data_IF_788084456844
#
_entry.id   IF_788084456844
#
_cell.length_a   1.000
_cell.length_b   1.000
_cell.length_c   1.000
_cell.angle_alpha   90.00
_cell.angle_beta   90.00
_cell.angle_gamma   90.00
#
_symmetry.space_group_name_H-M   'P 1'
#
loop_
_entity.id
_entity.type
_entity.pdbx_description
1 polymer ?
#
# COMPACT_ATOMS: atom_id res chain seq x y z
N UNK A 1 34.06 8.62 22.52
CA UNK A 1 33.52 8.91 21.19
C UNK A 1 33.45 7.50 20.64
N UNK A 2 32.23 7.66 19.87
CA UNK A 2 31.75 6.33 19.05
C UNK A 2 32.42 6.59 17.65
N UNK A 3 33.79 5.72 17.32
CA UNK A 3 33.98 5.87 16.50
C UNK A 3 34.07 4.71 15.27
N UNK A 4 32.88 4.98 14.79
CA UNK A 4 32.17 4.27 13.40
C UNK A 4 32.27 5.25 12.26
N UNK A 5 32.90 5.15 11.57
CA UNK A 5 33.61 5.62 10.33
C UNK A 5 32.70 5.36 9.14
N UNK A 6 32.60 3.72 9.09
CA UNK A 6 31.70 3.20 7.68
C UNK A 6 30.23 2.42 8.72
N UNK A 7 29.09 2.47 7.98
CA UNK A 7 28.26 1.47 8.34
C UNK A 7 27.54 0.40 7.14
N UNK A 8 27.74 -0.99 6.88
CA UNK A 8 27.53 -1.49 6.27
C UNK A 8 26.49 -2.70 6.17
N UNK A 9 25.17 -1.77 5.26
CA UNK A 9 23.70 -3.12 5.26
C UNK A 9 23.54 -4.00 4.42
N UNK A 10 24.14 -5.65 4.73
CA UNK A 10 23.34 -6.16 3.49
C UNK A 10 21.96 -6.87 4.10
N UNK A 11 21.32 -6.15 3.56
CA UNK A 11 19.87 -6.25 3.81
C UNK A 11 18.90 -6.11 2.30
N UNK A 12 19.37 -6.30 1.13
CA UNK A 12 18.89 -5.82 -0.34
C UNK A 12 19.10 -7.26 -0.83
N UNK A 13 17.87 -6.85 -2.24
CA UNK A 13 18.41 -8.28 -3.25
C UNK A 13 19.01 -7.37 -4.63
N UNK A 14 19.70 -8.08 -5.42
CA UNK A 14 20.07 -7.95 -6.37
C UNK A 14 18.22 -7.33 -7.75
N UNK A 15 18.42 -6.45 -8.55
CA UNK A 15 17.82 -6.01 -9.73
C UNK A 15 17.29 -7.58 -10.44
N UNK A 16 18.40 -8.43 -10.86
CA UNK A 16 18.02 -9.56 -11.73
C UNK A 16 19.48 -10.48 -11.08
N UNK A 17 19.25 -11.95 -11.86
CA UNK A 17 19.83 -12.82 -11.47
C UNK A 17 21.59 -13.06 -11.44
N UNK A 18 21.70 -11.68 -12.87
CA UNK A 18 23.30 -12.04 -13.13
C UNK A 18 24.19 -10.57 -13.04
N UNK A 19 24.03 -10.01 -12.50
CA UNK A 19 24.69 -8.72 -11.95
C UNK A 19 24.56 -8.22 -10.48
N UNK A 20 25.71 -8.42 -9.80
CA UNK A 20 26.04 -7.76 -8.42
C UNK A 20 25.23 -6.29 -8.45
N UNK A 21 24.66 -5.80 -7.89
CA UNK A 21 24.04 -4.54 -7.47
C UNK A 21 24.20 -4.05 -5.79
N UNK A 22 24.93 -2.47 -6.06
CA UNK A 22 25.05 -1.83 -5.30
C UNK A 22 23.65 -0.79 -4.76
N UNK A 23 22.70 -1.05 -3.47
CA UNK A 23 21.72 0.18 -3.36
C UNK A 23 22.10 0.89 -2.85
N UNK A 24 22.01 1.94 -3.73
CA UNK A 24 22.02 3.94 -3.12
C UNK A 24 20.90 3.79 -2.50
N UNK A 25 19.85 3.45 -2.31
CA UNK A 25 18.50 4.51 -1.96
C UNK A 25 17.36 3.27 -1.66
N UNK A 26 16.82 3.79 -0.64
CA UNK A 26 15.65 2.90 -0.09
C UNK A 26 14.40 3.58 -0.46
N UNK A 27 13.26 3.09 -0.37
CA UNK A 27 12.13 3.80 -0.32
C UNK A 27 11.17 3.64 1.67
N UNK A 28 10.88 4.88 1.58
CA UNK A 28 10.00 4.74 3.12
C UNK A 28 9.21 3.97 3.10
N UNK A 29 8.76 3.65 4.72
CA UNK A 29 7.68 2.76 4.66
C UNK A 29 6.87 3.66 5.76
N UNK A 30 5.58 2.90 5.41
CA UNK A 30 4.24 3.57 6.53
C UNK A 30 3.40 2.36 5.98
N UNK A 31 3.19 1.87 7.53
CA UNK A 31 2.23 0.40 7.49
C UNK A 31 0.51 1.41 8.83
N UNK A 32 -0.55 1.00 7.42
CA UNK A 32 -1.64 1.53 8.23
C UNK A 32 -2.55 0.75 8.02
N UNK A 33 -3.76 0.85 9.62
CA UNK A 33 -4.38 -0.22 9.30
C UNK A 33 -5.88 0.28 9.39
N UNK A 34 -6.78 -0.11 9.04
CA UNK A 34 -8.29 0.42 9.06
C UNK A 34 -8.84 -0.86 9.32
N UNK A 35 -10.25 0.08 10.53
CA UNK A 35 -10.56 -1.48 11.07
C UNK A 35 -12.24 -0.85 10.50
N UNK A 36 -13.57 -1.32 10.66
CA UNK A 36 -14.43 -0.91 10.53
C UNK A 36 -15.61 -2.01 11.29
N UNK A 37 -16.18 -1.36 12.48
CA UNK A 37 -16.71 -2.44 13.58
C UNK A 37 -18.35 -1.86 13.43
N UNK A 38 -18.91 -3.11 13.82
CA UNK A 38 -20.23 -2.87 13.68
C UNK A 38 -21.21 -2.91 14.64
N UNK A 39 -21.86 -4.15 14.76
CA UNK A 39 -22.64 -4.97 16.02
C UNK A 39 -22.15 -5.66 17.06
N UNK A 40 -22.58 -5.55 18.35
CA UNK A 40 -21.65 -6.27 19.48
C UNK A 40 -21.12 -7.26 19.16
N UNK A 41 -21.29 -8.24 18.27
CA UNK A 41 -21.05 -9.93 18.16
C UNK A 41 -21.51 -10.20 16.96
N UNK A 42 -20.72 -11.33 16.57
CA UNK A 42 -21.19 -11.84 14.94
C UNK A 42 -22.57 -12.20 15.28
N UNK A 43 -23.01 -11.65 13.12
CA UNK A 43 -24.22 -12.24 13.28
C UNK A 43 -24.40 -13.74 12.52
N UNK A 44 -25.84 -13.56 12.12
CA UNK A 44 -26.18 -15.30 11.11
C UNK A 44 -26.77 -14.37 9.76
N UNK A 45 -25.76 -14.71 8.83
CA UNK A 45 -26.07 -14.01 7.58
C UNK A 45 -27.55 -14.34 7.27
N UNK A 46 -28.28 -15.68 7.43
CA UNK A 46 -29.81 -16.21 7.41
C UNK A 46 -30.51 -15.74 7.79
N UNK A 47 -30.71 -15.24 9.06
CA UNK A 47 -31.59 -14.26 10.01
C UNK A 47 -31.78 -12.80 9.67
N UNK A 48 -29.77 -12.37 10.04
CA UNK A 48 -29.85 -10.99 9.44
C UNK A 48 -29.30 -10.23 8.49
N UNK A 49 -29.08 -11.34 7.71
CA UNK A 49 -28.84 -10.44 6.16
C UNK A 49 -29.63 -9.38 5.64
N UNK A 50 -29.40 -8.72 5.35
CA UNK A 50 -30.33 -7.26 4.35
C UNK A 50 -30.56 -6.57 5.55
N UNK A 51 -30.89 -6.98 6.99
CA UNK A 51 -31.51 -5.78 7.72
C UNK A 51 -30.47 -5.25 8.44
N UNK A 52 -29.23 -5.78 8.32
CA UNK A 52 -27.83 -4.97 9.45
C UNK A 52 -27.23 -4.08 8.02
N UNK A 53 -25.89 -3.39 8.17
CA UNK A 53 -25.57 -2.41 7.02
C UNK A 53 -23.99 -3.43 8.16
N UNK A 54 -23.31 -3.89 6.86
CA UNK A 54 -22.74 -4.77 7.30
C UNK A 54 -20.66 -4.39 7.39
N UNK A 55 -19.96 -4.53 8.73
CA UNK A 55 -18.54 -3.62 8.42
C UNK A 55 -17.69 -4.21 7.63
N UNK A 56 -18.33 -5.66 6.63
CA UNK A 56 -17.27 -5.46 5.63
C UNK A 56 -17.51 -5.17 4.33
N UNK A 57 -19.04 -4.79 4.40
CA UNK A 57 -19.13 -4.25 3.27
C UNK A 57 -18.53 -2.72 3.19
N UNK A 58 -18.83 -2.28 4.24
CA UNK A 58 -18.44 -0.46 4.40
C UNK A 58 -17.08 -0.63 4.18
N UNK A 59 -16.07 -1.32 5.00
CA UNK A 59 -14.67 -1.59 4.39
C UNK A 59 -13.95 -1.83 2.68
N UNK A 60 -15.10 -2.89 2.46
CA UNK A 60 -14.59 -2.76 0.78
C UNK A 60 -14.84 -1.72 -0.21
N UNK A 61 -16.03 -0.78 0.28
CA UNK A 61 -16.31 0.07 -0.19
C UNK A 61 -15.48 1.79 -0.24
N UNK A 62 -14.82 1.60 1.16
CA UNK A 62 -14.38 2.96 1.16
C UNK A 62 -12.84 2.41 0.48
N UNK A 63 -12.21 0.87 1.25
CA UNK A 63 -10.67 0.70 0.57
C UNK A 63 -11.01 0.23 -1.39
N UNK A 64 -11.84 0.26 -1.82
CA UNK A 64 -11.89 0.30 -3.57
C UNK A 64 -11.64 2.12 -3.63
N UNK A 65 -11.45 2.95 -2.68
CA UNK A 65 -11.55 4.59 -3.54
C UNK A 65 -9.73 4.94 -3.22
N UNK A 66 -9.19 3.89 -2.44
CA UNK A 66 -7.63 4.34 -2.71
C UNK A 66 -7.32 4.12 -4.12
N UNK A 67 -7.38 3.75 -4.74
CA UNK A 67 -7.06 3.79 -6.01
C UNK A 67 -7.86 3.48 -7.36
N UNK A 68 -7.63 4.09 -8.26
CA UNK A 68 -7.99 4.58 -9.63
C UNK A 68 -8.45 3.15 -10.71
N UNK A 69 -9.21 2.98 -10.97
CA UNK A 69 -9.11 2.07 -12.49
C UNK A 69 -8.01 1.61 -13.29
N UNK A 70 -7.10 2.33 -13.27
CA UNK A 70 -5.54 2.32 -13.93
C UNK A 70 -4.58 2.03 -12.97
N UNK A 71 -5.06 1.63 -11.63
CA UNK A 71 -4.12 1.24 -10.13
C UNK A 71 -3.24 2.05 -9.91
N UNK A 72 -3.67 3.65 -10.17
CA UNK A 72 -2.81 4.41 -9.22
C UNK A 72 -3.58 5.02 -8.28
N UNK A 73 -3.25 5.44 -7.07
CA UNK A 73 -3.60 5.84 -5.70
C UNK A 73 -4.27 7.32 -5.88
N UNK A 74 -5.80 7.14 -5.64
CA UNK A 74 -6.35 8.25 -5.72
C UNK A 74 -6.90 8.74 -4.61
N UNK A 75 -5.74 9.34 -3.80
CA UNK A 75 -6.11 9.81 -2.33
C UNK A 75 -5.34 11.15 -3.01
N UNK A 76 -6.65 12.48 -2.08
CA UNK A 76 -5.76 13.51 -2.64
C UNK A 76 -4.70 13.55 -2.25
N UNK A 77 -3.74 14.88 -2.16
CA UNK A 77 -2.68 14.75 -1.68
C UNK A 77 -1.56 13.79 -1.92
N UNK A 78 -1.63 12.75 -2.14
CA UNK A 78 -0.64 11.25 -1.81
C UNK A 78 0.81 11.75 -2.59
N UNK A 79 0.43 12.12 -3.71
CA UNK A 79 1.64 12.30 -4.70
C UNK A 79 2.38 13.60 -4.32
N UNK A 80 1.75 14.26 -3.10
CA UNK A 80 2.85 16.23 -2.85
C UNK A 80 3.97 15.75 -2.59
N UNK A 81 5.00 16.68 -2.89
CA UNK A 81 6.29 16.15 -2.83
C UNK A 81 6.92 15.39 -3.83
N UNK A 82 6.62 14.74 -4.08
CA UNK A 82 6.96 13.79 -5.09
C UNK A 82 8.08 14.54 -6.01
N UNK A 83 9.23 14.28 -6.23
CA UNK A 83 9.90 15.00 -7.08
C UNK A 83 10.54 14.32 -8.44
N UNK A 84 10.55 15.03 -9.34
CA UNK A 84 11.11 14.55 -10.45
C UNK A 84 12.50 13.84 -10.66
N UNK A 85 12.66 13.07 -11.37
CA UNK A 85 14.45 12.51 -11.50
C UNK A 85 14.51 13.20 -12.62
N UNK A 86 15.74 14.03 -11.81
CA UNK A 86 16.86 14.59 -12.96
C UNK A 86 17.40 13.89 -13.70
N UNK A 87 18.69 14.29 -14.72
CA UNK A 87 18.71 13.60 -15.81
C UNK A 87 19.62 12.43 -15.36
N UNK A 88 20.62 12.99 -14.80
CA UNK A 88 21.84 12.17 -13.92
C UNK A 88 20.64 10.70 -13.86
N UNK A 89 19.69 10.42 -12.23
CA UNK A 89 18.99 9.84 -12.13
C UNK A 89 18.31 8.73 -13.45
N UNK A 90 17.73 9.40 -14.41
CA UNK A 90 17.11 8.88 -15.20
C UNK A 90 18.20 7.51 -16.23
N UNK A 91 19.57 8.61 -16.52
CA UNK A 91 20.51 8.02 -17.12
C UNK A 91 20.61 6.64 -16.45
N UNK A 92 20.90 6.37 -15.02
CA UNK A 92 21.33 5.73 -14.05
C UNK A 92 20.25 4.66 -13.87
N UNK A 93 18.98 4.61 -14.28
CA UNK A 93 17.95 3.59 -14.03
C UNK A 93 17.88 2.77 -15.57
N UNK A 94 18.22 3.78 -17.09
CA UNK A 94 18.84 3.02 -18.15
C UNK A 94 20.00 2.21 -18.26
N UNK A 95 21.21 2.42 -17.24
CA UNK A 95 22.15 1.81 -17.02
C UNK A 95 22.19 0.50 -16.43
N UNK A 96 21.43 0.24 -15.73
CA UNK A 96 21.19 -0.82 -14.94
C UNK A 96 21.26 -2.21 -15.35
N UNK A 97 21.12 -2.31 -17.03
CA UNK A 97 20.78 -3.60 -17.57
C UNK A 97 19.23 -4.19 -17.58
N UNK A 98 18.57 -3.46 -16.35
CA UNK A 98 17.31 -4.05 -16.29
C UNK A 98 16.79 -4.73 -17.84
N UNK A 99 15.94 -5.93 -17.72
CA UNK A 99 14.84 -6.46 -18.92
C UNK A 99 13.76 -6.66 -18.52
N UNK A 100 12.26 -5.94 -18.13
CA UNK A 100 11.30 -6.19 -18.29
C UNK A 100 10.84 -7.26 -19.11
N UNK A 101 11.12 -7.99 -19.68
CA UNK A 101 10.59 -9.28 -19.97
C UNK A 101 10.86 -10.45 -18.72
N UNK A 102 12.19 -10.08 -18.67
CA UNK A 102 12.97 -11.66 -17.55
C UNK A 102 12.18 -11.12 -16.27
N UNK A 103 12.69 -10.09 -15.90
CA UNK A 103 11.31 -9.78 -14.77
C UNK A 103 10.02 -10.25 -14.45
N UNK A 104 9.14 -9.96 -15.76
CA UNK A 104 7.75 -10.70 -15.94
C UNK A 104 8.06 -11.63 -15.85
N UNK A 105 8.91 -12.69 -16.52
CA UNK A 105 8.88 -14.27 -16.58
C UNK A 105 9.29 -14.70 -14.93
N UNK A 106 9.93 -13.83 -14.64
CA UNK A 106 10.78 -14.55 -13.12
C UNK A 106 9.38 -14.28 -12.49
N UNK A 107 8.46 -13.56 -12.22
CA UNK A 107 7.23 -12.93 -11.42
C UNK A 107 5.90 -14.03 -11.76
N UNK A 108 6.45 -14.58 -13.10
CA UNK A 108 5.31 -15.53 -13.54
C UNK A 108 3.93 -14.59 -13.66
N UNK A 109 3.78 -13.40 -14.18
CA UNK A 109 2.51 -12.40 -14.53
C UNK A 109 2.76 -12.32 -16.21
N UNK A 110 1.77 -12.40 -16.44
CA UNK A 110 1.30 -12.31 -18.01
C UNK A 110 1.49 -10.52 -18.24
N UNK A 111 1.48 -9.65 -17.37
CA UNK A 111 1.62 -8.51 -17.62
C UNK A 111 2.28 -7.55 -16.88
N UNK A 112 3.15 -6.66 -16.72
CA UNK A 112 3.10 -5.90 -15.92
C UNK A 112 2.51 -4.25 -15.84
N UNK A 113 2.70 -3.24 -14.93
CA UNK A 113 1.32 -2.38 -15.06
C UNK A 113 2.28 -1.15 -16.05
N UNK A 114 3.46 -0.97 -15.94
CA UNK A 114 4.74 -0.38 -16.89
C UNK A 114 4.50 -0.98 -18.15
N UNK A 115 5.06 -0.15 -19.23
CA UNK A 115 5.55 -1.03 -20.78
C UNK A 115 7.20 -0.79 -21.21
N UNK A 116 7.68 -0.20 -19.88
CA UNK A 116 9.35 0.14 -20.44
C UNK A 116 10.38 -0.12 -19.27
N UNK A 117 11.14 -0.52 -19.41
CA UNK A 117 12.58 -0.85 -18.41
C UNK A 117 12.08 0.74 -17.67
N UNK A 118 12.73 1.85 -17.81
CA UNK A 118 12.35 3.10 -17.03
C UNK A 118 11.57 3.21 -16.05
N UNK A 119 10.35 3.20 -16.63
CA UNK A 119 8.98 3.13 -16.28
C UNK A 119 8.64 2.12 -14.89
N UNK A 120 9.13 0.96 -15.10
CA UNK A 120 9.15 -0.05 -14.03
C UNK A 120 10.17 0.32 -12.67
N UNK A 121 11.18 0.80 -13.63
CA UNK A 121 12.23 0.70 -12.55
C UNK A 121 12.27 2.35 -11.80
N UNK A 122 11.34 3.35 -12.31
CA UNK A 122 10.70 4.46 -11.59
C UNK A 122 9.62 4.12 -11.05
N UNK A 123 8.83 3.45 -11.17
CA UNK A 123 7.36 3.02 -10.63
C UNK A 123 7.76 2.28 -9.50
N UNK A 124 8.99 1.76 -9.14
CA UNK A 124 9.75 0.84 -8.02
C UNK A 124 10.30 1.41 -7.19
N UNK A 125 11.40 2.47 -7.45
CA UNK A 125 12.27 3.45 -6.94
C UNK A 125 11.71 4.21 -6.26
N UNK A 126 11.29 5.37 -7.16
CA UNK A 126 11.03 6.66 -7.74
C UNK A 126 9.70 7.43 -7.35
N UNK A 127 8.63 6.25 -7.35
CA UNK A 127 7.23 6.42 -7.23
C UNK A 127 6.56 6.23 -6.12
N UNK A 128 5.82 6.70 -5.31
CA UNK A 128 5.37 6.33 -3.97
C UNK A 128 4.38 4.98 -4.50
N UNK A 129 4.07 4.27 -3.48
CA UNK A 129 2.86 2.67 -3.78
C UNK A 129 2.15 3.04 -2.25
N UNK A 130 0.72 2.58 -2.86
CA UNK A 130 0.19 1.73 -1.87
C UNK A 130 -0.46 0.43 -1.67
N UNK A 131 -0.52 -0.60 -1.41
CA UNK A 131 -0.56 -1.87 -1.24
C UNK A 131 -1.38 -2.51 -0.03
N UNK A 132 -2.55 -2.67 -0.25
CA UNK A 132 -3.20 -3.80 0.70
C UNK A 132 -2.63 -4.86 0.83
N UNK A 133 -1.96 -5.15 1.76
CA UNK A 133 -1.67 -6.42 2.16
C UNK A 133 -2.21 -7.51 2.96
N UNK A 134 -3.11 -7.15 3.80
CA UNK A 134 -4.29 -8.44 4.44
C UNK A 134 -5.59 -7.49 4.80
N UNK A 135 -6.58 -8.33 4.51
CA UNK A 135 -8.00 -8.49 4.93
C UNK A 135 -7.99 -9.52 5.50
N UNK A 136 -8.84 -9.14 7.27
CA UNK A 136 -9.26 -9.97 8.14
C UNK A 136 -10.47 -9.66 8.81
N UNK A 137 -11.18 -10.26 9.17
CA UNK A 137 -12.58 -10.36 10.07
C UNK A 137 -12.73 -10.69 11.05
N UNK A 138 -13.72 -10.74 12.35
CA UNK A 138 -13.97 -11.61 13.03
C UNK A 138 -14.64 -12.84 13.06
N UNK A 139 -14.85 -13.41 11.55
CA UNK A 139 -14.98 -14.61 11.06
C UNK A 139 -13.54 -14.94 10.92
N UNK A 140 -12.70 -15.58 11.88
CA UNK A 140 -11.33 -16.36 11.77
C UNK A 140 -11.35 -17.43 10.92
N UNK A 141 -12.60 -18.23 11.49
CA UNK A 141 -12.91 -20.38 10.80
C UNK A 141 -13.31 -19.76 9.31
N UNK A 142 -13.77 -18.63 8.66
CA UNK A 142 -14.32 -18.37 7.24
C UNK A 142 -15.71 -19.13 7.19
N UNK A 143 -16.24 -19.29 8.31
CA UNK A 143 -17.63 -20.30 8.64
C UNK A 143 -19.36 -19.39 7.69
N UNK A 144 -19.55 -20.45 6.99
CA UNK A 144 -20.56 -19.77 5.65
C UNK A 144 -21.44 -18.83 6.20
N UNK A 145 -22.45 -19.13 6.79
CA UNK A 145 -23.30 -18.03 7.22
C UNK A 145 -23.03 -17.22 8.74
N UNK A 146 -21.66 -16.72 8.97
CA UNK A 146 -21.47 -15.74 9.64
C UNK A 146 -21.17 -14.14 9.06
N UNK A 147 -21.95 -13.72 9.20
CA UNK A 147 -21.62 -12.31 9.03
C UNK A 147 -20.75 -11.12 10.00
N UNK A 148 -19.18 -11.04 9.59
CA UNK A 148 -18.16 -10.42 10.67
C UNK A 148 -18.83 -8.96 11.59
N UNK A 149 -18.65 -9.05 12.68
CA UNK A 149 -19.10 -8.07 13.18
C UNK A 149 -17.96 -6.97 13.34
N UNK A 150 -17.09 -7.58 12.94
CA UNK A 150 -15.63 -6.12 12.20
C UNK A 150 -14.86 -7.13 11.12
N UNK A 151 -14.49 -5.74 10.45
CA UNK A 151 -13.15 -6.64 9.62
C UNK A 151 -12.08 -5.41 9.56
N UNK A 152 -11.04 -5.99 9.21
CA UNK A 152 -9.67 -4.45 9.28
C UNK A 152 -9.25 -4.91 7.68
N UNK A 153 -8.32 -3.81 7.38
CA UNK A 153 -7.34 -4.43 6.26
C UNK A 153 -5.99 -3.48 6.55
N UNK A 154 -5.23 -4.09 6.37
CA UNK A 154 -3.36 -3.31 6.29
C UNK A 154 -2.98 -3.02 5.21
N UNK A 155 -2.56 -1.68 5.14
CA UNK A 155 -2.39 -0.47 4.23
C UNK A 155 -0.56 -0.68 4.33
N UNK A 156 0.26 -1.30 2.93
CA UNK A 156 1.89 -0.96 2.93
C UNK A 156 1.75 0.04 2.16
N UNK A 157 2.20 1.16 2.45
CA UNK A 157 2.46 2.48 1.98
C UNK A 157 3.79 2.79 1.76
N UNK A 158 4.68 2.67 0.56
CA UNK A 158 6.08 3.24 0.20
C UNK A 158 6.01 4.56 -0.18
N UNK A 159 7.03 5.47 0.46
CA UNK A 159 6.92 7.02 0.39
C UNK A 159 8.50 7.39 -0.51
N UNK A 160 8.60 8.05 -1.26
CA UNK A 160 9.91 8.30 -1.94
C UNK A 160 10.41 9.88 -1.09
N UNK A 161 11.85 9.76 -1.47
CA UNK A 161 12.40 11.25 -1.02
C UNK A 161 11.40 12.52 -0.91
N UNK A 162 11.62 14.00 0.46
CA UNK A 162 10.95 14.89 -0.06
C UNK A 162 9.26 14.66 0.58
N UNK A 163 8.83 13.53 0.16
CA UNK A 163 7.43 13.20 1.09
C UNK A 163 7.60 13.10 2.39
N UNK A 164 6.58 13.90 3.39
CA UNK A 164 6.34 13.25 4.76
C UNK A 164 5.45 12.02 5.02
N UNK A 165 6.00 11.46 5.50
CA UNK A 165 5.36 9.88 6.44
C UNK A 165 4.15 10.64 7.17
N UNK A 166 4.02 11.64 7.38
CA UNK A 166 2.78 12.10 8.54
C UNK A 166 1.86 13.03 7.45
N UNK A 167 2.51 13.31 6.67
CA UNK A 167 1.28 14.43 5.80
C UNK A 167 0.55 13.14 4.61
N UNK A 168 1.22 12.40 4.24
CA UNK A 168 0.81 10.79 3.67
C UNK A 168 -0.31 9.98 4.81
N UNK A 169 0.09 9.72 5.81
CA UNK A 169 -0.79 8.93 6.28
C UNK A 169 -2.16 9.93 6.96
N UNK A 170 -1.78 11.18 7.25
CA UNK A 170 -3.18 12.66 7.22
C UNK A 170 -3.93 12.39 6.03
N UNK A 171 -3.20 12.16 4.83
CA UNK A 171 -4.12 11.96 3.58
C UNK A 171 -4.75 11.04 3.35
N UNK A 172 -4.59 10.03 3.79
CA UNK A 172 -4.84 8.70 3.96
C UNK A 172 -6.53 8.73 4.49
N UNK A 173 -5.89 8.47 6.20
CA UNK A 173 -6.79 8.93 7.13
C UNK A 173 -7.71 9.73 6.74
N UNK A 174 -7.84 11.23 6.19
CA UNK A 174 -9.18 12.24 5.64
C UNK A 174 -9.49 11.88 4.39
N UNK A 175 -8.91 10.48 3.49
CA UNK A 175 -9.52 9.80 2.34
C UNK A 175 -10.14 9.25 2.92
N UNK A 176 -10.02 8.24 3.80
CA UNK A 176 -10.71 7.27 4.49
C UNK A 176 -12.04 7.60 4.89
N UNK A 177 -11.90 8.57 5.95
CA UNK A 177 -13.44 8.66 7.10
C UNK A 177 -13.85 9.94 5.65
N UNK A 178 -13.83 10.27 4.76
CA UNK A 178 -14.42 11.56 3.94
C UNK A 178 -15.33 10.44 3.00
N UNK A 179 -14.66 8.96 2.18
CA UNK A 179 -15.29 8.39 1.93
C UNK A 179 -16.21 7.33 2.18
N UNK A 180 -15.79 7.18 4.25
CA UNK A 180 -16.94 6.35 5.16
C UNK A 180 -18.24 7.13 5.32
N UNK A 181 -17.93 8.47 5.21
CA UNK A 181 -18.78 9.53 5.99
C UNK A 181 -19.92 9.60 4.90
N UNK A 182 -19.69 9.53 3.46
CA UNK A 182 -20.49 9.30 2.26
C UNK A 182 -21.57 8.59 2.97
N UNK A 183 -20.65 7.18 3.30
CA UNK A 183 -21.96 5.92 3.40
C UNK A 183 -23.18 5.63 4.56
N UNK A 184 -23.08 6.67 5.24
CA UNK A 184 -23.90 7.27 6.09
C UNK A 184 -23.98 6.05 6.56
N UNK A 185 -23.13 4.93 7.26
CA UNK A 185 -23.17 4.09 7.55
C UNK A 185 -23.28 4.26 9.31
N UNK A 186 -23.92 3.37 10.41
CA UNK A 186 -24.30 3.43 11.51
C UNK A 186 -22.29 2.29 12.27
N UNK A 187 -21.95 1.77 11.20
CA UNK A 187 -20.94 1.15 11.83
C UNK A 187 -19.81 2.41 12.06
N UNK A 188 -18.46 1.86 13.02
CA UNK A 188 -17.48 2.83 13.02
C UNK A 188 -16.02 2.50 12.41
N UNK A 189 -16.11 3.62 11.93
CA UNK A 189 -14.60 3.40 10.52
C UNK A 189 -13.72 3.88 11.93
N UNK A 190 -12.06 3.46 12.07
CA UNK A 190 -11.10 3.36 12.75
C UNK A 190 -9.52 3.12 11.53
N UNK A 191 -8.90 4.50 12.19
CA UNK A 191 -7.52 4.30 11.25
C UNK A 191 -6.21 4.28 11.89
N UNK A 192 -5.95 3.81 11.44
CA UNK A 192 -4.33 3.81 13.35
C UNK A 192 -2.89 3.42 12.03
N UNK A 193 -1.87 4.25 12.60
CA UNK A 193 -0.48 4.22 12.34
C UNK A 193 0.30 2.88 12.85
N UNK A 194 0.62 1.72 12.38
CA UNK A 194 1.43 1.28 13.10
C UNK A 194 2.94 0.93 13.05
N UNK A 195 3.55 1.10 12.01
CA UNK A 195 4.85 1.77 11.49
C UNK A 195 5.54 2.84 10.82
N UNK A 196 6.19 3.34 11.08
CA UNK A 196 6.66 3.95 10.29
C UNK A 196 8.45 4.19 9.90
N UNK A 197 8.84 4.27 9.01
CA UNK A 197 10.20 4.24 8.53
C UNK A 197 10.61 5.14 7.50
N UNK A 198 11.68 6.27 7.29
CA UNK A 198 12.04 7.18 6.57
C UNK A 198 12.59 6.44 5.35
N UNK A 199 13.18 7.10 4.16
CA UNK A 199 13.60 6.94 3.24
C UNK A 199 15.02 7.48 3.34
#
# INVERSE_FOLDING_TARGET
>A
MSATDVILKSNSSWIGGNTPCLTAGMRGTLEVEVSVTGAKRNLHAGVDGGAVIEPVSDLMLVLSTLKDARGNVDVPRFYDGVRELSTAERSMLSATGFRIEEYRAHLGVSRLAQRTNDDVLTARWAQPSLSITAISTSNASNAFSVMPNCASARLSVRTVPDQSNSEVASAIEKHLRYEFAKLRSPNQLEVSVLQVGDW
#
